data_IF_161119049586
#
_entry.id   IF_161119049586
#
_cell.length_a   1.000
_cell.length_b   1.000
_cell.length_c   1.000
_cell.angle_alpha   90.00
_cell.angle_beta   90.00
_cell.angle_gamma   90.00
#
_symmetry.space_group_name_H-M   'P 1'
#
loop_
_entity.id
_entity.type
_entity.pdbx_description
1 polymer ?
#
# COMPACT_ATOMS: atom_id res chain seq x y z
N UNK A 1 -45.04 3.96 -6.60
CA UNK A 1 -44.75 5.02 -5.41
C UNK A 1 -43.56 5.09 -5.12
N UNK A 2 -42.96 6.54 -4.91
CA UNK A 2 -42.76 7.59 -4.46
C UNK A 2 -41.54 7.07 -2.89
N UNK A 3 -40.17 7.48 -3.40
CA UNK A 3 -39.56 7.85 -2.47
C UNK A 3 -38.45 9.11 -3.16
N UNK A 4 -39.13 9.87 -3.25
CA UNK A 4 -38.22 11.54 -3.75
C UNK A 4 -37.01 11.91 -2.96
N UNK A 5 -35.81 11.56 -3.16
CA UNK A 5 -35.07 12.55 -2.79
C UNK A 5 -35.20 13.82 -2.40
N UNK A 6 -34.86 14.71 -1.32
CA UNK A 6 -34.76 15.83 -0.79
C UNK A 6 -33.98 16.76 -1.46
N UNK A 7 -33.70 17.50 -2.64
CA UNK A 7 -32.74 18.30 -2.92
C UNK A 7 -32.98 19.33 -1.89
N UNK A 8 -32.23 20.27 -1.25
CA UNK A 8 -31.82 21.43 -0.64
C UNK A 8 -30.80 21.57 -1.65
N UNK A 9 -30.88 22.80 -2.74
CA UNK A 9 -30.02 23.53 -3.51
C UNK A 9 -30.60 25.03 -3.13
N UNK A 10 -29.34 25.45 -2.41
CA UNK A 10 -29.98 27.19 -2.60
C UNK A 10 -30.18 27.65 -3.74
N UNK A 11 -31.13 28.36 -4.34
CA UNK A 11 -30.74 28.69 -5.32
C UNK A 11 -30.71 30.33 -5.46
N UNK A 12 -29.80 31.04 -5.92
CA UNK A 12 -29.74 32.57 -6.04
C UNK A 12 -30.77 33.16 -7.11
N UNK A 13 -31.83 34.12 -6.34
CA UNK A 13 -32.64 34.71 -6.90
C UNK A 13 -32.09 36.04 -7.56
N UNK A 14 -32.66 35.95 -8.40
CA UNK A 14 -32.51 37.49 -9.11
C UNK A 14 -33.45 38.86 -8.47
N UNK A 15 -32.71 40.28 -8.78
CA UNK A 15 -32.98 40.93 -7.84
C UNK A 15 -34.49 41.53 -8.46
N UNK A 16 -35.58 41.95 -7.61
CA UNK A 16 -36.76 42.65 -7.86
C UNK A 16 -36.57 43.79 -8.73
N UNK A 17 -37.59 44.80 -8.78
CA UNK A 17 -37.28 46.05 -9.64
C UNK A 17 -38.31 46.75 -8.58
N UNK A 18 -38.40 48.08 -8.73
CA UNK A 18 -39.21 49.11 -7.10
C UNK A 18 -40.80 49.17 -7.64
N UNK A 19 -41.23 48.66 -6.34
CA UNK A 19 -42.36 50.13 -6.16
C UNK A 19 -43.20 49.70 -4.85
N UNK A 20 -43.38 50.51 -4.29
CA UNK A 20 -45.24 50.41 -3.24
C UNK A 20 -45.23 50.04 -1.82
N UNK A 21 -44.41 50.66 -1.08
CA UNK A 21 -45.18 50.59 0.05
C UNK A 21 -46.25 50.29 0.85
N UNK A 22 -46.41 49.27 1.67
CA UNK A 22 -46.56 49.46 3.14
C UNK A 22 -47.31 48.60 4.05
N UNK A 23 -46.75 48.39 5.28
CA UNK A 23 -47.45 47.82 6.51
C UNK A 23 -47.79 46.67 6.41
N UNK A 24 -46.64 45.40 6.70
CA UNK A 24 -46.77 44.14 7.35
C UNK A 24 -45.47 43.84 8.41
N UNK A 25 -45.11 44.77 9.47
CA UNK A 25 -44.43 44.70 10.67
C UNK A 25 -45.35 43.52 11.39
N UNK A 26 -44.82 42.38 11.34
CA UNK A 26 -44.26 41.14 12.79
C UNK A 26 -43.79 39.79 11.89
N UNK A 27 -43.18 39.45 11.94
CA UNK A 27 -43.12 37.95 12.15
C UNK A 27 -42.87 37.08 10.66
N UNK A 28 -41.88 37.52 9.87
CA UNK A 28 -40.72 36.74 9.02
C UNK A 28 -39.48 36.64 10.22
N UNK A 29 -39.74 35.49 11.02
CA UNK A 29 -38.40 34.76 11.92
C UNK A 29 -37.61 34.19 10.66
N UNK A 30 -36.46 35.08 10.22
CA UNK A 30 -35.65 34.85 9.17
C UNK A 30 -35.10 33.83 9.96
N UNK A 31 -34.86 32.52 9.89
CA UNK A 31 -33.97 31.55 10.22
C UNK A 31 -33.22 31.94 9.38
N UNK A 32 -32.05 33.11 9.55
CA UNK A 32 -30.95 33.00 9.04
C UNK A 32 -30.28 31.94 8.58
N UNK A 33 -29.80 31.17 7.97
CA UNK A 33 -29.41 30.13 8.07
C UNK A 33 -27.48 30.78 8.71
N UNK A 34 -27.49 29.91 9.92
CA UNK A 34 -26.74 30.33 11.07
C UNK A 34 -25.55 29.60 10.26
N UNK A 35 -24.68 30.94 9.59
CA UNK A 35 -23.22 30.99 8.70
C UNK A 35 -22.54 29.93 9.27
N UNK A 36 -22.58 28.78 8.41
CA UNK A 36 -21.52 27.72 8.20
C UNK A 36 -20.24 27.87 9.13
N UNK A 37 -19.58 27.62 9.66
CA UNK A 37 -18.51 27.52 10.39
C UNK A 37 -17.39 27.24 9.26
N UNK A 38 -16.47 27.93 8.96
CA UNK A 38 -15.44 27.58 7.66
C UNK A 38 -14.22 26.15 8.78
N UNK A 39 -14.20 25.02 8.13
CA UNK A 39 -13.13 24.09 8.98
C UNK A 39 -13.74 23.47 9.82
N UNK A 40 -15.16 23.48 10.41
CA UNK A 40 -15.74 22.82 11.20
C UNK A 40 -16.63 21.71 11.17
N UNK A 41 -16.96 20.62 11.67
CA UNK A 41 -17.89 19.39 11.35
C UNK A 41 -19.05 20.31 11.51
N UNK A 42 -19.97 19.86 10.33
CA UNK A 42 -21.45 20.63 10.24
C UNK A 42 -22.19 19.94 11.67
N UNK A 43 -22.09 18.71 12.03
CA UNK A 43 -22.37 18.49 13.84
C UNK A 43 -22.07 19.63 15.03
N UNK A 44 -20.77 20.29 14.59
CA UNK A 44 -20.48 21.11 15.63
C UNK A 44 -20.48 22.39 15.55
N UNK A 45 -21.20 22.90 14.45
CA UNK A 45 -21.07 24.22 14.33
C UNK A 45 -21.83 25.29 15.05
N UNK A 46 -22.91 24.32 15.88
CA UNK A 46 -23.86 24.90 16.82
C UNK A 46 -22.79 25.27 18.19
N UNK A 47 -21.54 24.88 18.34
CA UNK A 47 -20.81 24.94 19.77
C UNK A 47 -20.06 26.19 19.00
N UNK A 48 -19.48 26.70 17.98
CA UNK A 48 -18.59 27.87 17.45
C UNK A 48 -19.64 29.01 17.54
N UNK A 49 -20.97 28.64 17.19
CA UNK A 49 -21.80 29.50 16.99
C UNK A 49 -22.49 30.24 18.21
N UNK A 50 -21.90 30.14 19.98
CA UNK A 50 -22.37 30.24 21.03
C UNK A 50 -21.59 31.54 21.23
N UNK A 51 -22.26 32.41 22.39
CA UNK A 51 -21.46 33.77 22.41
C UNK A 51 -20.34 33.75 23.55
N UNK A 52 -20.34 32.41 24.10
CA UNK A 52 -19.17 32.19 25.00
C UNK A 52 -18.39 30.82 24.07
N UNK A 53 -17.41 30.24 23.96
CA UNK A 53 -16.70 29.33 23.52
C UNK A 53 -15.88 28.57 24.78
N UNK A 54 -15.88 27.30 24.82
CA UNK A 54 -15.43 26.40 25.96
C UNK A 54 -14.27 25.71 25.11
N UNK A 55 -12.75 26.02 25.36
CA UNK A 55 -11.80 25.23 24.17
C UNK A 55 -12.26 23.53 24.65
N UNK A 56 -12.00 22.44 24.47
CA UNK A 56 -12.36 21.44 23.89
C UNK A 56 -11.58 20.58 25.28
N UNK A 57 -10.54 20.85 25.27
CA UNK A 57 -9.53 20.80 26.43
C UNK A 57 -10.32 20.88 27.84
N UNK A 58 -11.14 22.22 27.81
CA UNK A 58 -11.77 22.69 28.97
C UNK A 58 -10.74 23.50 29.54
N UNK A 59 -9.74 23.96 29.21
CA UNK A 59 -8.93 24.70 29.92
C UNK A 59 -9.33 26.21 30.56
N UNK A 60 -9.98 26.84 29.16
CA UNK A 60 -10.25 27.96 28.99
C UNK A 60 -11.64 28.61 28.48
N UNK A 61 -12.39 29.22 29.03
CA UNK A 61 -13.81 29.81 28.31
C UNK A 61 -13.36 31.43 27.92
N UNK A 62 -13.55 31.37 26.18
CA UNK A 62 -13.31 32.57 25.65
C UNK A 62 -14.83 32.66 24.78
N UNK A 63 -14.43 34.42 24.67
CA UNK A 63 -15.82 34.88 23.68
C UNK A 63 -15.93 34.20 22.36
N UNK A 64 -17.11 33.77 22.17
CA UNK A 64 -17.03 33.60 20.59
C UNK A 64 -16.88 34.41 19.59
N UNK A 65 -16.57 35.79 19.93
CA UNK A 65 -15.74 36.74 18.83
C UNK A 65 -14.67 36.23 18.78
N UNK A 66 -13.87 35.36 19.35
CA UNK A 66 -12.14 34.98 19.43
C UNK A 66 -12.58 33.53 18.70
N UNK A 67 -12.87 33.28 18.29
CA UNK A 67 -13.24 31.99 16.99
C UNK A 67 -13.23 32.15 15.59
N UNK A 68 -11.84 31.48 15.08
CA UNK A 68 -11.39 32.10 13.92
C UNK A 68 -11.25 33.56 14.06
N UNK A 69 -10.95 33.83 14.55
CA UNK A 69 -9.71 35.72 14.89
C UNK A 69 -8.41 35.65 14.40
N UNK A 70 -7.87 34.38 13.92
CA UNK A 70 -6.69 34.84 13.03
C UNK A 70 -5.33 34.57 14.12
N UNK A 71 -6.04 34.21 15.29
CA UNK A 71 -5.22 34.31 16.71
C UNK A 71 -5.82 32.80 17.70
N UNK A 72 -4.53 32.05 18.76
CA UNK A 72 -4.45 31.06 19.11
C UNK A 72 -5.04 31.15 20.54
N UNK A 73 -5.89 30.88 20.96
CA UNK A 73 -6.62 31.22 22.28
C UNK A 73 -6.53 30.09 23.03
N UNK A 74 -6.76 28.80 22.26
CA UNK A 74 -7.04 27.70 23.22
C UNK A 74 -5.86 26.90 23.33
N UNK A 75 -5.29 26.49 24.10
CA UNK A 75 -4.00 25.61 24.11
C UNK A 75 -3.82 24.13 23.06
N UNK A 76 -5.41 23.82 23.18
CA UNK A 76 -5.64 22.53 22.25
C UNK A 76 -5.88 23.02 20.77
N UNK A 77 -6.06 23.86 20.45
CA UNK A 77 -6.03 25.27 18.94
C UNK A 77 -7.70 24.68 18.64
N UNK A 78 -8.49 24.33 19.75
CA UNK A 78 -10.10 24.28 19.29
C UNK A 78 -10.62 25.31 18.77
N UNK A 79 -10.01 26.43 19.09
CA UNK A 79 -10.94 27.91 18.77
C UNK A 79 -10.87 28.09 17.41
N UNK A 80 -9.58 27.66 17.14
CA UNK A 80 -9.49 28.40 15.01
C UNK A 80 -9.59 26.88 14.47
N UNK A 81 -10.69 26.36 13.96
CA UNK A 81 -11.10 25.19 13.15
C UNK A 81 -10.48 25.91 11.61
N UNK A 82 -10.74 26.75 11.52
CA UNK A 82 -11.03 27.65 9.76
C UNK A 82 -9.80 28.03 10.29
N UNK A 83 -9.17 28.59 10.79
CA UNK A 83 -7.67 29.56 10.15
C UNK A 83 -5.94 28.37 10.15
N UNK A 84 -5.51 29.24 9.99
CA UNK A 84 -3.99 28.24 10.26
C UNK A 84 -3.20 28.89 11.57
N UNK A 85 -3.94 29.71 12.16
CA UNK A 85 -3.82 30.16 13.83
C UNK A 85 -2.71 29.46 15.20
N UNK A 86 -3.46 28.04 14.82
CA UNK A 86 -3.32 27.36 15.59
C UNK A 86 -2.40 26.18 15.20
N UNK A 87 -1.45 25.91 14.21
CA UNK A 87 -0.81 24.98 13.26
C UNK A 87 0.08 24.73 14.09
N UNK A 88 0.67 25.55 14.57
CA UNK A 88 1.80 25.76 16.09
C UNK A 88 1.73 24.85 16.81
N UNK A 89 0.17 24.63 17.57
CA UNK A 89 0.20 24.51 18.88
C UNK A 89 0.36 23.11 19.52
N UNK A 90 0.54 21.95 18.52
CA UNK A 90 1.35 20.85 18.74
C UNK A 90 2.91 20.60 19.39
N UNK A 91 4.05 21.92 18.91
CA UNK A 91 4.75 22.45 19.66
C UNK A 91 5.08 23.87 20.97
N UNK A 92 3.81 24.20 21.58
CA UNK A 92 3.92 25.56 22.50
C UNK A 92 3.68 24.77 23.83
N UNK A 93 5.09 24.03 24.02
CA UNK A 93 5.04 23.22 25.46
C UNK A 93 6.04 23.82 25.92
N UNK A 94 5.55 24.78 27.25
CA UNK A 94 6.13 25.78 28.13
C UNK A 94 7.04 25.36 28.33
N UNK A 95 8.72 25.88 28.19
CA UNK A 95 9.81 24.81 29.23
C UNK A 95 9.48 24.66 30.92
N UNK A 96 9.17 23.54 31.47
CA UNK A 96 9.16 23.10 32.80
C UNK A 96 7.77 22.35 32.88
N UNK A 97 6.88 22.25 31.76
CA UNK A 97 5.56 21.50 32.03
C UNK A 97 6.31 19.97 31.72
N UNK A 98 6.08 19.33 32.48
CA UNK A 98 5.95 17.58 32.28
C UNK A 98 4.99 17.16 30.78
N UNK A 99 5.83 16.71 30.12
CA UNK A 99 4.99 16.20 28.53
C UNK A 99 3.28 15.67 29.16
N UNK A 100 2.65 16.38 29.36
CA UNK A 100 0.90 15.52 30.08
C UNK A 100 0.74 14.98 28.84
N UNK A 101 0.42 13.32 29.19
CA UNK A 101 0.26 12.42 27.94
C UNK A 101 -0.99 12.59 27.48
N UNK A 102 -1.55 13.81 26.73
CA UNK A 102 -2.61 13.89 26.22
C UNK A 102 -2.65 14.87 24.93
N UNK A 103 -3.33 14.80 24.39
CA UNK A 103 -4.17 14.90 22.89
C UNK A 103 -3.73 16.40 22.52
N UNK A 104 -2.81 17.36 23.15
CA UNK A 104 -2.22 18.41 23.23
C UNK A 104 -2.00 18.07 20.79
N UNK A 105 -1.90 19.27 20.02
CA UNK A 105 -2.36 19.29 18.97
C UNK A 105 -2.98 19.00 17.48
N UNK A 106 -4.29 18.34 17.53
CA UNK A 106 -4.83 17.43 17.01
C UNK A 106 -5.65 18.48 15.96
N UNK A 107 -5.97 19.61 16.33
CA UNK A 107 -6.67 20.75 15.41
C UNK A 107 -6.39 20.73 13.74
N UNK A 108 -7.52 20.25 13.14
CA UNK A 108 -7.69 19.75 11.70
C UNK A 108 -9.28 20.67 11.31
N UNK A 109 -8.29 21.35 9.85
CA UNK A 109 -9.13 21.44 9.26
C UNK A 109 -10.13 20.75 8.59
N UNK A 110 -11.38 20.78 8.26
CA UNK A 110 -12.51 20.18 7.88
C UNK A 110 -12.99 20.53 6.65
N UNK A 111 -13.01 19.95 5.29
CA UNK A 111 -13.21 19.75 4.40
C UNK A 111 -14.13 19.04 4.16
N UNK A 112 -15.29 19.58 3.46
CA UNK A 112 -17.02 18.95 3.72
C UNK A 112 -16.94 18.00 2.22
N UNK A 113 -16.10 18.66 0.92
CA UNK A 113 -15.86 18.11 -0.30
C UNK A 113 -17.07 17.95 -1.20
N UNK A 114 -18.28 18.74 -1.17
CA UNK A 114 -19.48 18.28 -0.68
C UNK A 114 -19.63 17.07 -2.30
N UNK A 115 -20.09 16.21 -2.15
CA UNK A 115 -20.19 15.49 -3.64
C UNK A 115 -18.77 14.19 -3.83
N UNK A 116 -17.86 14.34 -2.89
CA UNK A 116 -16.79 13.87 -2.43
C UNK A 116 -16.70 12.91 -0.74
N UNK A 117 -15.60 12.26 -0.65
CA UNK A 117 -15.49 11.78 0.99
C UNK A 117 -15.12 13.17 1.29
N UNK A 118 -15.66 13.55 2.96
CA UNK A 118 -15.26 14.74 3.21
C UNK A 118 -13.47 14.17 3.75
N UNK A 119 -12.77 15.10 4.32
CA UNK A 119 -11.21 15.22 4.69
C UNK A 119 -10.77 15.96 5.63
N UNK A 120 -10.02 15.77 6.82
CA UNK A 120 -9.03 16.66 7.96
C UNK A 120 -7.88 16.92 7.07
N UNK A 121 -7.79 18.28 6.89
CA UNK A 121 -6.42 18.56 6.72
C UNK A 121 -5.66 19.62 7.71
N UNK A 122 -4.19 18.97 7.85
CA UNK A 122 -3.58 20.33 8.55
C UNK A 122 -4.11 21.58 8.53
N UNK A 123 -3.70 22.43 10.32
CA UNK A 123 -3.77 24.03 9.90
C UNK A 123 -3.08 24.38 8.80
N UNK A 124 -1.90 23.86 9.09
CA UNK A 124 -0.48 24.45 8.38
C UNK A 124 -0.62 24.88 7.09
N UNK A 125 -1.74 24.17 6.27
CA UNK A 125 -2.11 23.90 5.19
C UNK A 125 -3.71 24.87 4.94
N UNK A 126 -3.70 25.53 5.91
CA UNK A 126 -4.98 26.42 5.60
C UNK A 126 -4.36 28.02 5.16
N UNK A 127 -5.12 28.35 4.16
CA UNK A 127 -4.63 29.84 3.32
C UNK A 127 -2.89 29.69 2.71
N UNK A 128 -2.56 28.78 2.42
CA UNK A 128 -0.72 28.40 2.49
C UNK A 128 -0.57 28.47 0.71
N UNK A 129 -1.49 28.90 0.67
CA UNK A 129 -1.58 29.26 -1.35
C UNK A 129 -1.51 28.18 -1.93
N UNK A 130 -1.76 26.78 -1.40
CA UNK A 130 -2.20 25.19 -2.22
C UNK A 130 -3.10 24.80 -2.17
N UNK A 131 -3.98 24.51 -3.32
CA UNK A 131 -5.54 23.80 -2.97
C UNK A 131 -5.47 22.17 -2.58
N UNK A 132 -5.46 22.14 -1.44
CA UNK A 132 -5.45 20.27 -0.45
C UNK A 132 -7.03 20.01 -0.56
N UNK A 133 -8.23 21.06 -0.14
CA UNK A 133 -9.54 20.24 -0.60
C UNK A 133 -10.28 19.99 -1.64
N UNK A 134 -10.94 19.35 -2.10
CA UNK A 134 -11.26 19.23 -3.85
C UNK A 134 -12.46 20.26 -3.59
N UNK A 135 -12.69 20.46 -2.38
CA UNK A 135 -13.95 21.88 -2.83
C UNK A 135 -13.25 23.41 -2.50
N UNK A 136 -11.74 23.47 -2.46
CA UNK A 136 -11.14 24.74 -2.58
C UNK A 136 -11.47 25.50 -0.99
N UNK A 137 -12.33 25.23 0.08
CA UNK A 137 -12.28 25.63 1.01
C UNK A 137 -11.24 26.17 2.27
N UNK A 138 -10.29 25.36 1.81
CA UNK A 138 -9.07 25.53 2.27
C UNK A 138 -8.43 26.77 2.32
N UNK A 139 -8.46 27.33 0.67
CA UNK A 139 -8.10 28.82 0.68
C UNK A 139 -9.16 29.66 0.86
N UNK A 140 -9.35 30.52 1.59
CA UNK A 140 -10.47 31.83 1.56
C UNK A 140 -10.21 32.99 0.68
N UNK A 141 -9.04 32.80 -0.48
CA UNK A 141 -8.78 33.90 -1.26
C UNK A 141 -10.01 33.55 -2.63
N UNK A 142 -10.50 34.50 -2.91
CA UNK A 142 -11.39 34.54 -4.21
C UNK A 142 -10.54 33.93 -5.25
N UNK A 143 -10.77 32.52 -6.10
CA UNK A 143 -10.61 32.51 -7.26
C UNK A 143 -9.13 31.90 -7.10
N UNK A 144 -8.61 31.58 -6.07
CA UNK A 144 -7.63 30.54 -5.81
C UNK A 144 -7.47 29.19 -6.45
N UNK A 145 -8.72 28.82 -6.07
CA UNK A 145 -9.08 27.02 -5.62
C UNK A 145 -10.60 27.27 -6.42
N UNK A 146 -10.25 25.89 -7.02
CA UNK A 146 -11.67 25.64 -8.04
C UNK A 146 -11.87 23.73 -7.43
N UNK A 147 -13.72 24.13 -6.98
CA UNK A 147 -14.17 23.07 -6.55
C UNK A 147 -13.79 21.86 -8.09
N UNK A 148 -13.09 20.77 -7.08
CA UNK A 148 -12.69 19.62 -8.60
C UNK A 148 -13.24 18.24 -7.81
N UNK A 149 -14.14 18.28 -7.01
CA UNK A 149 -14.78 17.06 -5.85
C UNK A 149 -15.70 16.33 -7.01
N UNK A 150 -16.14 16.82 -8.04
CA UNK A 150 -16.77 15.61 -9.10
C UNK A 150 -15.87 14.59 -9.94
N UNK A 151 -15.30 15.74 -10.23
CA UNK A 151 -14.14 15.17 -11.10
C UNK A 151 -13.63 13.92 -10.32
N UNK A 152 -12.39 14.49 -9.19
CA UNK A 152 -12.20 13.17 -8.07
C UNK A 152 -13.12 11.82 -7.83
N UNK A 153 -14.85 12.52 -7.27
CA UNK A 153 -15.13 11.14 -7.22
C UNK A 153 -15.57 10.11 -8.23
N UNK A 154 -15.62 10.90 -9.27
CA UNK A 154 -15.17 9.31 -10.58
C UNK A 154 -14.69 8.91 -10.90
N UNK A 155 -13.37 9.27 -10.32
CA UNK A 155 -11.78 8.79 -10.76
C UNK A 155 -11.71 7.98 -9.49
N UNK A 156 -12.31 7.87 -8.38
CA UNK A 156 -11.76 6.77 -7.63
C UNK A 156 -13.36 6.02 -7.37
N UNK A 157 -14.20 5.73 -8.46
CA UNK A 157 -15.16 5.09 -8.19
C UNK A 157 -15.06 3.97 -9.18
N UNK A 158 -13.75 4.87 -10.34
CA UNK A 158 -13.53 3.85 -11.35
C UNK A 158 -12.22 3.19 -10.83
N UNK A 159 -11.46 3.66 -10.15
CA UNK A 159 -10.47 2.86 -9.37
C UNK A 159 -10.83 1.71 -8.77
N UNK A 160 -11.81 2.07 -7.71
CA UNK A 160 -12.36 1.12 -6.98
C UNK A 160 -13.30 0.01 -7.56
N UNK A 161 -13.88 -0.12 -8.76
CA UNK A 161 -13.90 -1.06 -9.85
C UNK A 161 -12.72 -1.87 -9.93
N UNK A 162 -11.87 -1.35 -10.54
CA UNK A 162 -10.84 -2.58 -10.95
C UNK A 162 -10.11 -2.97 -9.76
N UNK A 163 -10.20 -2.14 -9.02
CA UNK A 163 -9.52 -3.68 -7.24
C UNK A 163 -10.32 -4.19 -6.96
N UNK A 164 -11.55 -4.09 -7.10
CA UNK A 164 -12.80 -4.97 -6.74
C UNK A 164 -12.90 -6.04 -7.76
N UNK A 165 -12.36 -5.72 -9.16
CA UNK A 165 -12.20 -6.60 -9.96
C UNK A 165 -11.32 -7.60 -9.98
N UNK A 166 -10.01 -6.80 -9.62
CA UNK A 166 -8.67 -7.58 -9.39
C UNK A 166 -8.66 -8.64 -8.10
N UNK A 167 -9.34 -8.27 -7.25
CA UNK A 167 -9.65 -9.17 -5.75
C UNK A 167 -10.72 -9.76 -5.98
N UNK A 168 -11.61 -10.11 -7.01
CA UNK A 168 -12.71 -10.75 -7.26
C UNK A 168 -12.08 -12.10 -8.15
N UNK A 169 -11.45 -11.83 -9.09
CA UNK A 169 -9.94 -12.88 -9.75
C UNK A 169 -9.01 -13.05 -8.93
N UNK A 170 -8.30 -12.59 -8.03
CA UNK A 170 -7.58 -12.80 -7.14
C UNK A 170 -8.45 -14.03 -6.51
N UNK A 171 -9.40 -13.94 -5.96
CA UNK A 171 -10.37 -14.86 -4.93
C UNK A 171 -10.70 -16.44 -5.58
N UNK A 172 -10.93 -16.31 -7.13
CA UNK A 172 -11.60 -16.87 -8.19
C UNK A 172 -10.45 -18.10 -8.47
N UNK A 173 -9.03 -17.20 -8.85
CA UNK A 173 -7.87 -18.06 -9.30
C UNK A 173 -7.10 -19.08 -7.79
N UNK A 174 -7.91 -18.20 -6.55
CA UNK A 174 -6.87 -19.16 -5.01
C UNK A 174 -7.99 -20.35 -5.06
N UNK A 175 -9.08 -19.93 -5.21
CA UNK A 175 -10.13 -21.40 -5.35
C UNK A 175 -9.75 -22.22 -6.58
N UNK A 176 -9.21 -22.20 -7.69
CA UNK A 176 -8.89 -22.64 -8.83
C UNK A 176 -7.72 -23.48 -8.52
N UNK A 177 -6.70 -22.75 -7.93
CA UNK A 177 -5.58 -23.21 -7.21
C UNK A 177 -5.84 -24.70 -6.38
N UNK A 178 -6.60 -24.03 -5.72
CA UNK A 178 -7.21 -25.22 -3.96
C UNK A 178 -7.73 -25.96 -4.69
N UNK A 179 -8.42 -26.22 -5.89
CA UNK A 179 -9.27 -27.55 -6.64
C UNK A 179 -8.40 -28.48 -7.13
N UNK A 180 -6.77 -27.91 -8.15
CA UNK A 180 -5.73 -28.19 -9.13
C UNK A 180 -5.26 -29.43 -8.07
N UNK A 181 -4.22 -28.59 -6.58
CA UNK A 181 -3.60 -28.77 -5.47
C UNK A 181 -4.28 -29.99 -5.11
N UNK A 182 -5.87 -30.05 -4.76
CA UNK A 182 -6.60 -31.09 -3.81
C UNK A 182 -6.61 -32.67 -4.84
N UNK A 183 -6.94 -31.84 -6.12
CA UNK A 183 -6.71 -33.40 -7.11
C UNK A 183 -5.23 -33.54 -7.59
N UNK A 184 -4.44 -32.87 -7.07
CA UNK A 184 -3.16 -33.80 -7.67
C UNK A 184 -2.88 -34.53 -5.79
N UNK A 185 -2.89 -34.10 -5.18
CA UNK A 185 -2.72 -34.65 -3.72
C UNK A 185 -3.51 -36.11 -3.65
N UNK A 186 -4.62 -35.99 -3.99
CA UNK A 186 -5.60 -37.41 -4.02
C UNK A 186 -5.02 -38.60 -5.19
N UNK A 187 -4.42 -37.55 -6.41
CA UNK A 187 -4.02 -38.78 -7.37
C UNK A 187 -2.71 -39.42 -6.70
N UNK A 188 -1.60 -38.33 -5.87
CA UNK A 188 -0.49 -38.87 -5.02
C UNK A 188 -0.77 -39.93 -3.72
N UNK A 189 -1.92 -39.96 -3.27
CA UNK A 189 -2.48 -40.43 -2.22
C UNK A 189 -2.69 -42.25 -3.15
N UNK A 190 -3.20 -42.04 -3.94
CA UNK A 190 -3.58 -43.15 -5.05
C UNK A 190 -2.17 -43.67 -5.31
N UNK A 191 -1.27 -43.24 -6.01
CA UNK A 191 -0.09 -43.63 -5.86
C UNK A 191 0.56 -44.46 -4.71
N UNK A 192 0.71 -43.64 -3.59
CA UNK A 192 1.71 -44.02 -2.44
C UNK A 192 0.88 -45.89 -2.27
N UNK A 193 0.22 -45.75 -2.33
CA UNK A 193 -0.72 -47.07 -2.08
C UNK A 193 -0.43 -48.27 -2.96
N UNK A 194 -0.29 -47.52 -4.18
CA UNK A 194 0.06 -48.74 -5.10
C UNK A 194 1.62 -48.88 -5.26
N UNK A 195 2.06 -47.90 -5.09
CA UNK A 195 3.84 -48.24 -4.50
C UNK A 195 4.25 -48.86 -3.51
N UNK A 196 3.53 -48.88 -2.42
CA UNK A 196 3.49 -49.88 -1.07
C UNK A 196 3.07 -51.17 -1.55
N UNK A 197 1.97 -51.47 -2.01
CA UNK A 197 1.41 -52.62 -2.51
C UNK A 197 2.45 -53.14 -3.32
N UNK A 198 3.15 -53.07 -3.86
CA UNK A 198 4.48 -52.79 -4.58
C UNK A 198 5.17 -53.82 -4.46
N UNK A 199 5.73 -52.76 -3.57
CA UNK A 199 6.76 -53.33 -2.34
C UNK A 199 6.87 -54.18 -1.70
N UNK A 200 5.60 -54.29 -0.88
CA UNK A 200 5.09 -55.60 -0.28
C UNK A 200 5.41 -57.39 -1.05
N UNK A 201 5.18 -57.24 -2.34
CA UNK A 201 4.94 -58.28 -3.40
C UNK A 201 6.20 -58.13 -3.51
N UNK A 202 7.00 -57.53 -3.38
CA UNK A 202 8.81 -57.48 -3.77
C UNK A 202 9.02 -58.24 -2.44
N UNK A 203 8.96 -57.53 -1.30
CA UNK A 203 10.03 -58.07 -0.62
C UNK A 203 9.09 -60.18 -0.10
N UNK A 204 7.99 -60.33 -0.14
CA UNK A 204 7.72 -61.24 -0.83
C UNK A 204 8.17 -62.25 -1.49
N UNK A 205 8.58 -61.70 -2.87
CA UNK A 205 9.33 -62.57 -3.64
C UNK A 205 11.11 -62.99 -3.26
N UNK A 206 11.21 -61.50 -2.71
CA UNK A 206 12.67 -61.39 -2.00
C UNK A 206 12.59 -62.50 -0.94
N UNK A 207 11.77 -62.99 -0.29
CA UNK A 207 12.08 -64.01 1.06
C UNK A 207 11.61 -65.66 0.66
N UNK A 208 11.06 -65.88 -0.91
CA UNK A 208 11.15 -67.25 -1.85
C UNK A 208 12.67 -67.79 -2.38
N UNK A 209 13.14 -65.92 -2.99
CA UNK A 209 14.31 -66.47 -3.63
C UNK A 209 15.78 -66.34 -2.53
N UNK A 210 15.48 -66.71 -1.33
CA UNK A 210 17.30 -66.54 -0.48
C UNK A 210 18.07 -66.62 -1.28
N UNK A 211 18.06 -68.20 -1.69
CA UNK A 211 19.57 -69.04 -2.53
C UNK A 211 19.66 -68.59 -3.36
N UNK A 212 19.13 -67.36 -4.10
CA UNK A 212 19.62 -67.07 -5.67
C UNK A 212 20.17 -65.33 -5.64
N UNK A 213 21.31 -65.28 -4.86
CA UNK A 213 22.24 -63.80 -4.71
C UNK A 213 22.06 -62.83 -5.60
N UNK A 214 22.51 -63.23 -6.82
CA UNK A 214 22.14 -62.61 -8.06
C UNK A 214 20.26 -61.93 -8.33
N UNK A 215 19.45 -62.68 -7.93
CA UNK A 215 17.95 -62.19 -7.82
C UNK A 215 17.72 -61.21 -6.44
N UNK A 216 18.26 -61.69 -5.40
CA UNK A 216 18.18 -60.73 -4.24
C UNK A 216 18.79 -59.70 -4.51
N UNK A 217 20.00 -58.96 -5.02
CA UNK A 217 20.38 -58.07 -5.68
C UNK A 217 19.89 -57.61 -6.58
N UNK A 218 19.19 -57.72 -7.78
CA UNK A 218 18.32 -57.05 -8.64
C UNK A 218 16.77 -56.27 -7.66
N UNK A 219 16.83 -57.94 -7.15
CA UNK A 219 15.02 -56.90 -6.05
C UNK A 219 15.30 -55.88 -5.15
N UNK A 220 16.48 -56.10 -4.76
CA UNK A 220 17.36 -55.29 -3.82
C UNK A 220 17.05 -53.17 -4.17
N UNK A 221 17.72 -53.66 -5.42
CA UNK A 221 17.26 -52.28 -6.29
C UNK A 221 16.88 -51.40 -6.73
N UNK A 222 15.47 -52.85 -7.01
CA UNK A 222 13.89 -52.35 -7.14
C UNK A 222 12.95 -51.86 -5.81
N UNK A 223 13.60 -52.16 -4.32
CA UNK A 223 13.54 -51.86 -3.29
C UNK A 223 13.83 -50.14 -3.22
N UNK A 224 15.15 -50.05 -3.27
CA UNK A 224 15.34 -48.97 -3.26
C UNK A 224 14.91 -47.58 -4.15
N UNK A 225 14.37 -48.08 -5.74
CA UNK A 225 13.92 -47.23 -6.50
C UNK A 225 12.36 -46.74 -6.13
N UNK A 226 11.57 -48.12 -5.25
CA UNK A 226 10.52 -47.70 -5.00
C UNK A 226 10.56 -46.96 -4.04
N UNK A 227 11.32 -46.83 -2.35
CA UNK A 227 11.33 -46.58 -1.20
C UNK A 227 11.60 -45.10 -1.67
N UNK A 228 12.96 -44.51 -2.93
CA UNK A 228 12.96 -42.76 -3.12
C UNK A 228 12.09 -42.71 -3.97
N UNK A 229 11.16 -43.63 -4.90
CA UNK A 229 9.47 -42.39 -5.22
C UNK A 229 8.52 -41.94 -4.02
N UNK A 230 8.22 -43.24 -2.97
CA UNK A 230 7.85 -42.85 -1.12
C UNK A 230 7.92 -41.63 -0.74
N UNK A 231 9.63 -41.75 -0.67
CA UNK A 231 9.87 -40.67 -0.02
C UNK A 231 10.31 -39.18 -0.75
N UNK A 232 9.43 -39.19 -2.36
CA UNK A 232 9.07 -38.04 -2.85
C UNK A 232 7.62 -37.50 -2.94
N UNK A 233 6.95 -38.69 -2.72
CA UNK A 233 5.05 -38.65 -3.09
C UNK A 233 5.00 -38.09 -1.28
N UNK A 234 5.49 -38.76 -0.22
CA UNK A 234 5.62 -38.52 1.01
C UNK A 234 5.82 -37.10 1.38
N UNK A 235 6.73 -36.47 0.81
CA UNK A 235 7.53 -35.21 1.08
C UNK A 235 6.69 -34.43 0.03
N UNK A 236 6.19 -34.30 -1.13
CA UNK A 236 4.80 -33.76 -1.95
C UNK A 236 4.13 -33.62 -1.02
N UNK A 237 3.30 -34.27 -0.15
CA UNK A 237 1.70 -34.93 0.84
C UNK A 237 2.19 -34.16 1.85
N UNK A 238 3.33 -34.11 2.71
CA UNK A 238 3.01 -33.65 4.13
C UNK A 238 3.91 -32.12 4.10
N UNK A 239 4.07 -31.37 3.02
CA UNK A 239 3.87 -30.01 2.82
C UNK A 239 2.57 -29.77 2.77
N UNK A 240 2.57 -28.49 2.62
CA UNK A 240 1.34 -27.60 2.72
C UNK A 240 1.60 -27.26 0.86
N UNK A 241 1.47 -28.28 -0.19
CA UNK A 241 1.11 -28.05 -1.37
C UNK A 241 0.97 -26.61 -1.95
N UNK A 242 -0.22 -26.33 -1.56
CA UNK A 242 -0.13 -24.62 -1.04
C UNK A 242 1.15 -23.54 -0.94
N UNK A 243 1.64 -24.25 0.08
CA UNK A 243 2.85 -23.29 0.39
C UNK A 243 3.81 -23.24 -0.73
N UNK A 244 4.42 -24.09 -1.15
CA UNK A 244 5.18 -24.41 -1.80
C UNK A 244 4.77 -23.70 -3.25
N UNK A 245 3.07 -23.93 -3.95
CA UNK A 245 2.76 -23.17 -5.33
C UNK A 245 2.80 -21.45 -5.23
N UNK A 246 1.88 -21.32 -3.19
CA UNK A 246 2.22 -19.94 -3.29
C UNK A 246 3.18 -19.07 -1.97
N UNK A 247 4.35 -19.90 -2.14
CA UNK A 247 5.18 -19.84 -0.97
C UNK A 247 6.85 -19.96 -2.28
N UNK A 248 6.42 -19.88 -3.37
CA UNK A 248 7.51 -18.86 -4.50
C UNK A 248 7.37 -17.65 -4.46
N UNK A 249 7.22 -16.38 -3.60
CA UNK A 249 8.02 -15.72 -3.58
C UNK A 249 9.56 -15.04 -3.75
N UNK A 250 10.43 -16.44 -3.33
CA UNK A 250 11.50 -16.42 -3.08
C UNK A 250 11.86 -16.65 -4.42
N UNK A 251 12.71 -15.65 -5.28
CA UNK A 251 13.71 -15.78 -6.17
C UNK A 251 14.78 -16.75 -6.08
N UNK A 252 14.84 -17.92 -7.09
CA UNK A 252 15.71 -18.98 -6.76
C UNK A 252 17.12 -18.41 -7.49
N UNK A 253 18.43 -17.64 -6.76
CA UNK A 253 19.69 -17.38 -7.35
C UNK A 253 20.56 -18.70 -7.22
N UNK A 254 21.49 -18.90 -8.90
CA UNK A 254 22.37 -19.70 -9.19
C UNK A 254 23.59 -19.02 -8.01
N UNK A 255 24.41 -20.29 -7.86
CA UNK A 255 25.74 -19.19 -7.63
C UNK A 255 26.62 -19.05 -8.37
N UNK A 256 27.37 -17.88 -8.51
CA UNK A 256 27.91 -17.27 -9.61
C UNK A 256 28.13 -18.20 -10.68
N UNK A 257 28.07 -18.23 -11.89
CA UNK A 257 28.77 -18.99 -13.01
C UNK A 257 29.67 -17.93 -13.99
N UNK A 258 30.81 -18.55 -14.02
CA UNK A 258 32.01 -18.07 -14.50
C UNK A 258 31.78 -18.27 -16.21
N UNK A 259 32.06 -16.72 -17.05
CA UNK A 259 31.92 -17.56 -18.34
C UNK A 259 32.67 -17.89 -19.13
N UNK A 260 34.14 -17.93 -18.42
CA UNK A 260 35.26 -19.01 -19.08
C UNK A 260 34.79 -20.45 -18.86
N UNK A 261 33.90 -21.01 -18.04
CA UNK A 261 33.15 -22.60 -17.90
C UNK A 261 32.33 -22.48 -18.90
N UNK A 262 30.96 -21.29 -19.62
CA UNK A 262 30.07 -21.68 -20.26
C UNK A 262 30.85 -21.74 -22.15
N UNK A 263 31.73 -20.74 -22.11
CA UNK A 263 31.96 -20.28 -23.76
C UNK A 263 33.37 -20.19 -24.21
N UNK A 264 34.32 -20.91 -23.02
CA UNK A 264 35.83 -21.07 -23.42
C UNK A 264 36.43 -19.27 -23.17
N UNK A 265 37.45 -18.97 -23.13
CA UNK A 265 38.30 -17.65 -23.30
C UNK A 265 39.74 -17.52 -23.27
N UNK A 266 40.25 -16.41 -23.92
CA UNK A 266 41.59 -15.98 -24.10
C UNK A 266 42.32 -15.23 -22.92
N UNK A 267 43.47 -15.58 -22.88
CA UNK A 267 44.18 -15.50 -21.63
C UNK A 267 44.03 -13.99 -21.05
N UNK A 268 43.86 -12.71 -21.67
CA UNK A 268 43.66 -11.28 -21.62
C UNK A 268 42.27 -11.16 -21.97
N UNK A 269 41.43 -11.75 -21.37
CA UNK A 269 40.18 -11.39 -20.88
C UNK A 269 39.89 -11.95 -19.39
N UNK A 270 39.16 -11.17 -18.56
CA UNK A 270 38.48 -10.91 -17.50
C UNK A 270 37.01 -11.44 -17.47
N UNK A 271 36.54 -12.92 -17.58
CA UNK A 271 35.34 -12.99 -17.62
C UNK A 271 34.37 -12.68 -16.68
N UNK A 272 33.14 -12.55 -16.90
CA UNK A 272 32.21 -12.21 -16.29
C UNK A 272 31.63 -13.11 -15.20
N UNK A 273 31.06 -13.22 -14.20
CA UNK A 273 30.39 -13.75 -13.43
C UNK A 273 28.89 -13.54 -13.45
N UNK A 274 28.36 -14.70 -14.11
CA UNK A 274 26.90 -14.11 -13.91
C UNK A 274 25.58 -14.87 -13.01
N UNK A 275 24.62 -14.23 -12.34
CA UNK A 275 23.85 -15.03 -11.31
C UNK A 275 22.78 -15.16 -12.04
N UNK A 276 22.23 -16.34 -12.43
CA UNK A 276 20.73 -16.25 -12.63
C UNK A 276 19.69 -16.32 -11.28
N UNK A 277 18.88 -15.55 -11.50
CA UNK A 277 18.00 -15.21 -10.60
C UNK A 277 16.04 -15.80 -11.17
N UNK A 278 15.96 -17.17 -10.99
CA UNK A 278 14.86 -17.30 -10.94
C UNK A 278 13.60 -17.14 -10.71
N UNK A 279 12.42 -16.29 -10.64
CA UNK A 279 11.29 -15.72 -10.01
C UNK A 279 10.27 -16.62 -10.78
N UNK A 280 9.58 -17.67 -10.13
CA UNK A 280 8.12 -18.06 -10.35
C UNK A 280 7.39 -16.93 -10.70
N UNK A 281 7.02 -16.89 -12.16
CA UNK A 281 5.32 -15.87 -12.29
C UNK A 281 6.03 -14.50 -12.51
N UNK A 282 7.34 -14.68 -12.01
CA UNK A 282 7.75 -13.11 -13.33
C UNK A 282 8.69 -13.21 -13.92
N UNK A 283 9.48 -12.15 -14.80
CA UNK A 283 9.82 -12.54 -15.98
C UNK A 283 11.92 -12.93 -15.28
N UNK A 284 12.26 -13.13 -16.36
CA UNK A 284 13.46 -13.88 -15.96
C UNK A 284 14.63 -12.93 -15.88
N UNK A 285 15.79 -12.18 -15.18
CA UNK A 285 16.75 -11.06 -15.55
C UNK A 285 17.76 -11.89 -15.08
N UNK A 286 18.58 -11.48 -16.31
CA UNK A 286 19.86 -11.57 -16.05
C UNK A 286 21.16 -10.37 -15.52
N UNK A 287 21.54 -10.33 -14.13
CA UNK A 287 22.28 -9.12 -13.71
C UNK A 287 23.64 -9.82 -13.87
N UNK A 288 24.74 -8.99 -13.96
CA UNK A 288 26.32 -9.20 -14.05
C UNK A 288 26.31 -9.24 -12.41
N UNK A 289 26.93 -10.20 -11.59
CA UNK A 289 27.40 -9.72 -9.99
C UNK A 289 28.23 -8.39 -9.46
N UNK A 290 29.03 -7.72 -10.11
CA UNK A 290 29.37 -6.66 -10.21
C UNK A 290 30.33 -6.34 -11.27
N UNK A 291 29.21 -5.13 -11.70
CA UNK A 291 29.59 -4.82 -13.27
C UNK A 291 30.65 -3.74 -13.35
N UNK A 292 30.65 -3.05 -11.89
CA UNK A 292 31.96 -2.24 -11.70
C UNK A 292 32.92 -2.63 -12.08
N UNK A 293 33.14 -3.18 -10.77
CA UNK A 293 34.50 -4.19 -10.41
C UNK A 293 34.78 -4.74 -11.98
N UNK A 294 33.98 -5.44 -12.54
CA UNK A 294 34.36 -5.91 -13.73
C UNK A 294 34.87 -4.91 -14.61
N UNK A 295 34.46 -3.96 -14.71
CA UNK A 295 34.65 -2.34 -15.86
C UNK A 295 36.08 -2.37 -15.36
N UNK A 296 36.38 -2.12 -14.57
CA UNK A 296 37.63 -1.64 -14.21
C UNK A 296 39.19 -2.74 -14.09
N UNK A 297 38.58 -3.85 -13.56
CA UNK A 297 39.09 -5.57 -14.04
C UNK A 297 39.51 -5.61 -14.98
N UNK A 298 38.40 -5.08 -16.24
CA UNK A 298 38.51 -5.77 -17.27
C UNK A 298 39.56 -4.35 -18.35
N UNK A 299 39.31 -3.63 -18.32
CA UNK A 299 40.59 -2.20 -18.86
C UNK A 299 41.36 -2.43 -18.24
N UNK A 300 41.79 -2.99 -16.88
CA UNK A 300 43.12 -3.07 -16.38
C UNK A 300 43.73 -4.27 -17.38
N UNK A 301 42.90 -5.25 -17.13
CA UNK A 301 43.79 -6.57 -17.93
C UNK A 301 43.98 -6.12 -19.61
N UNK A 302 43.01 -5.26 -20.21
CA UNK A 302 43.68 -5.04 -21.54
C UNK A 302 44.80 -3.96 -21.75
N UNK A 303 44.90 -2.90 -20.78
CA UNK A 303 45.90 -2.19 -20.79
C UNK A 303 47.43 -2.70 -21.17
N UNK A 304 47.78 -4.18 -19.44
CA UNK A 304 48.35 -4.32 -19.73
C UNK A 304 49.17 -3.71 -18.10
N UNK A 305 50.30 -3.99 -17.45
CA UNK A 305 50.49 -3.89 -16.01
C UNK A 305 51.48 -2.74 -15.88
N UNK A 306 50.74 -1.29 -16.64
CA UNK A 306 51.28 -0.36 -16.11
C UNK A 306 50.76 0.67 -15.38
N UNK A 307 51.45 1.19 -14.39
CA UNK A 307 51.03 1.89 -13.17
C UNK A 307 50.26 3.03 -13.31
N UNK A 308 50.61 3.76 -14.50
CA UNK A 308 49.56 5.39 -14.83
C UNK A 308 48.81 4.95 -15.77
N UNK A 309 47.94 3.55 -15.44
CA UNK A 309 46.93 3.53 -16.52
C UNK A 309 45.64 3.32 -15.25
N UNK A 310 45.92 2.68 -14.40
CA UNK A 310 44.76 2.77 -12.70
C UNK A 310 43.77 3.44 -12.62
N UNK A 311 44.68 4.59 -12.45
CA UNK A 311 43.89 5.87 -12.52
C UNK A 311 42.34 6.06 -13.26
N UNK A 312 43.08 5.80 -14.81
CA UNK A 312 42.24 6.33 -16.14
C UNK A 312 40.94 5.03 -15.59
N UNK A 313 41.21 3.96 -15.57
CA UNK A 313 40.36 3.33 -15.38
C UNK A 313 39.23 3.09 -14.50
N UNK A 314 39.43 3.67 -13.48
CA UNK A 314 38.60 3.95 -12.32
C UNK A 314 37.82 4.80 -12.30
N UNK A 315 37.95 5.95 -13.47
CA UNK A 315 36.81 6.87 -14.06
C UNK A 315 36.20 6.38 -14.80
N UNK A 316 36.07 5.07 -15.67
CA UNK A 316 34.84 4.42 -16.60
C UNK A 316 34.11 3.82 -15.46
N UNK A 317 34.14 3.85 -14.43
CA UNK A 317 33.44 2.96 -13.96
C UNK A 317 32.18 3.92 -13.29
N UNK A 318 32.40 5.53 -13.19
CA UNK A 318 30.79 5.85 -12.42
C UNK A 318 29.70 6.12 -13.58
#
# INVERSE_FOLDING_TARGET
>A
ENLRSAKNGCRIGEDPPVKMILCWWFLLASHGCKGRIRGSQPSEEALYQASSFQCRDGTRKIPGSQVNDDFCDCPDGSDEPGTSACAISRYLVRPGEEELPGEHGKAQFYCVNEGHVPRYVPLSMVDDGFCDCCDGTDESEAGLCSNTCTMRAKGADGTRRKEDSVKAMAKARKADIGRAVAQVAQKLLQQQEELKARGRKIIEVASSMKDNRMAQYRLSLQLAELRDRLERNDFLLTKDLRLHLASVPTCLSTTPISEKKFAGGTKNYVAKDYVFTYCPFRHVTQVAADQRAWAESNCLARLGNASASAHACAAEGQ
#
